data_IF_925932442439
#
_entry.id   IF_925932442439
#
_cell.length_a   1.000
_cell.length_b   1.000
_cell.length_c   1.000
_cell.angle_alpha   90.00
_cell.angle_beta   90.00
_cell.angle_gamma   90.00
#
_symmetry.space_group_name_H-M   'P 1'
#
loop_
_entity.id
_entity.type
_entity.pdbx_description
1 polymer ?
#
# COMPACT_ATOMS: atom_id res chain seq x y z
N UNK A 1 -25.75 13.74 27.11
CA UNK A 1 -25.59 13.91 25.66
C UNK A 1 -24.92 12.58 25.32
N UNK A 2 -25.65 11.69 24.88
CA UNK A 2 -24.87 10.22 24.48
C UNK A 2 -25.15 10.49 22.96
N UNK A 3 -23.49 10.85 22.47
CA UNK A 3 -23.09 10.32 20.80
C UNK A 3 -22.90 9.43 21.02
N UNK A 4 -24.17 8.96 19.79
CA UNK A 4 -24.63 7.80 19.07
C UNK A 4 -23.14 7.32 18.84
N UNK A 5 -21.97 6.25 19.18
CA UNK A 5 -20.94 5.59 18.37
C UNK A 5 -21.69 4.89 17.22
N UNK A 6 -21.73 5.72 16.37
CA UNK A 6 -21.62 5.10 14.90
C UNK A 6 -20.59 3.42 14.35
N UNK A 7 -21.27 2.36 15.08
CA UNK A 7 -20.22 1.45 14.45
C UNK A 7 -19.17 1.67 13.23
N UNK A 8 -18.33 1.48 13.53
CA UNK A 8 -16.89 1.81 12.20
C UNK A 8 -17.69 0.57 11.06
N UNK A 9 -17.89 1.35 9.64
CA UNK A 9 -17.95 0.42 8.82
C UNK A 9 -17.21 -0.96 8.00
N UNK A 10 -17.58 -1.82 8.26
CA UNK A 10 -17.35 -3.37 8.26
C UNK A 10 -15.40 -3.11 7.67
N UNK A 11 -14.44 -2.64 8.57
CA UNK A 11 -13.10 -2.51 8.40
C UNK A 11 -12.45 -3.41 7.69
N UNK A 12 -12.72 -4.92 7.84
CA UNK A 12 -12.07 -6.11 7.39
C UNK A 12 -11.48 -5.89 6.02
N UNK A 13 -12.28 -5.24 4.90
CA UNK A 13 -12.05 -5.81 3.42
C UNK A 13 -11.26 -4.53 3.44
N UNK A 14 -10.82 -3.10 4.17
CA UNK A 14 -9.66 -2.67 3.81
C UNK A 14 -8.64 -3.08 4.82
N UNK A 15 -8.69 -3.73 5.68
CA UNK A 15 -7.35 -3.88 6.70
C UNK A 15 -7.04 -4.86 5.42
N UNK A 16 -7.58 -5.84 4.89
CA UNK A 16 -7.14 -7.37 3.91
C UNK A 16 -6.85 -6.94 2.97
N UNK A 17 -6.98 -5.34 2.11
CA UNK A 17 -6.50 -5.42 0.97
C UNK A 17 -4.69 -4.26 1.61
N UNK A 18 -4.71 -3.46 2.37
CA UNK A 18 -3.83 -2.59 3.12
C UNK A 18 -2.86 -4.03 3.25
N UNK A 19 -3.07 -5.22 3.89
CA UNK A 19 -1.84 -6.09 4.65
C UNK A 19 -1.79 -7.18 3.05
N UNK A 20 -2.15 -7.11 2.20
CA UNK A 20 -2.13 -8.21 1.12
C UNK A 20 -1.06 -7.42 0.14
N UNK A 21 -1.50 -5.97 0.23
CA UNK A 21 -0.72 -5.28 -0.51
C UNK A 21 0.88 -5.02 0.20
N UNK A 22 0.71 -4.64 1.41
CA UNK A 22 1.91 -4.43 2.17
C UNK A 22 2.93 -5.80 2.02
N UNK A 23 2.23 -6.98 1.94
CA UNK A 23 3.55 -8.37 1.52
C UNK A 23 3.69 -8.25 0.60
N UNK A 24 2.73 -7.96 -0.24
CA UNK A 24 3.03 -7.96 -1.70
C UNK A 24 4.37 -7.06 -2.22
N UNK A 25 4.01 -5.96 -1.55
CA UNK A 25 5.48 -5.07 -1.72
C UNK A 25 6.70 -5.59 -1.26
N UNK A 26 6.86 -5.81 -0.20
CA UNK A 26 7.95 -6.61 0.53
C UNK A 26 8.56 -7.79 -0.06
N UNK A 27 7.30 -8.52 -0.64
CA UNK A 27 7.60 -9.80 -1.45
C UNK A 27 8.87 -9.60 -2.45
N UNK A 28 8.03 -8.39 -3.37
CA UNK A 28 8.75 -8.24 -4.37
C UNK A 28 10.19 -7.14 -4.21
N UNK A 29 9.94 -6.17 -2.96
CA UNK A 29 11.43 -5.71 -2.85
C UNK A 29 12.47 -6.51 -2.59
N UNK A 30 12.33 -7.57 -1.36
CA UNK A 30 13.11 -8.84 -0.84
C UNK A 30 13.63 -9.51 -2.21
N UNK A 31 12.50 -9.61 -3.22
CA UNK A 31 12.92 -10.56 -4.30
C UNK A 31 13.65 -10.40 -5.50
N UNK A 32 13.81 -9.07 -5.69
CA UNK A 32 15.23 -7.43 -6.54
C UNK A 32 15.88 -7.96 -5.78
N UNK A 33 16.20 -7.76 -4.37
CA UNK A 33 16.89 -7.76 -3.30
C UNK A 33 17.97 -9.16 -3.38
N UNK A 34 17.18 -10.38 -3.56
CA UNK A 34 17.81 -11.11 -3.57
C UNK A 34 18.45 -11.93 -4.85
N UNK A 35 17.89 -11.07 -6.12
CA UNK A 35 18.13 -11.84 -8.01
C UNK A 35 19.07 -10.84 -8.11
N UNK A 36 19.71 -9.62 -6.91
CA UNK A 36 21.08 -9.25 -7.05
C UNK A 36 22.03 -9.57 -5.67
N UNK A 37 21.85 -10.30 -5.35
CA UNK A 37 22.57 -11.17 -4.19
C UNK A 37 22.99 -10.24 -2.99
N UNK A 38 21.93 -9.28 -2.87
CA UNK A 38 21.98 -8.89 -1.85
C UNK A 38 23.08 -7.45 -1.78
N UNK A 39 23.45 -7.13 -3.04
CA UNK A 39 24.55 -5.57 -3.10
C UNK A 39 23.73 -4.73 -2.43
N UNK A 40 24.91 -4.29 -1.35
CA UNK A 40 24.83 -3.16 -0.90
C UNK A 40 24.12 -1.61 -1.79
N UNK A 41 24.42 -1.66 -2.82
CA UNK A 41 23.56 -0.80 -3.81
C UNK A 41 22.30 -1.05 -4.61
N UNK A 42 21.82 -2.20 -3.70
CA UNK A 42 20.49 -2.85 -4.21
C UNK A 42 19.81 -2.97 -3.51
N UNK A 43 19.82 -3.00 -2.13
CA UNK A 43 19.11 -3.35 -1.27
C UNK A 43 17.82 -2.33 -1.24
N UNK A 44 18.27 -1.04 -1.83
CA UNK A 44 17.09 0.12 -1.53
C UNK A 44 15.52 -0.47 -2.22
N UNK A 45 15.29 -1.42 -2.75
CA UNK A 45 14.07 -2.58 -3.36
C UNK A 45 13.63 -2.96 -1.44
N UNK A 46 14.44 -3.79 -1.15
CA UNK A 46 14.11 -4.53 0.15
C UNK A 46 13.42 -3.38 1.12
N UNK A 47 14.37 -2.71 1.35
CA UNK A 47 14.03 -1.33 2.52
C UNK A 47 12.48 -0.50 2.10
N UNK A 48 12.24 -0.17 0.72
CA UNK A 48 11.26 0.22 0.57
C UNK A 48 10.03 -0.56 0.38
N UNK A 49 10.45 -1.76 0.24
CA UNK A 49 9.35 -2.65 0.27
C UNK A 49 8.96 -3.03 1.61
N UNK A 50 9.87 -3.46 2.56
CA UNK A 50 9.48 -3.76 3.78
C UNK A 50 9.15 -3.04 4.66
N UNK A 51 9.71 -1.50 4.36
CA UNK A 51 8.59 0.14 4.58
C UNK A 51 7.15 0.40 4.69
N UNK A 52 7.13 0.12 2.93
CA UNK A 52 5.74 0.01 2.85
C UNK A 52 5.17 -1.07 3.26
N UNK A 53 5.31 -2.03 3.66
CA UNK A 53 4.63 -3.58 4.64
C UNK A 53 4.19 -2.45 5.75
N UNK A 54 5.00 -2.32 7.04
CA UNK A 54 4.78 -1.89 8.06
C UNK A 54 4.10 -0.31 7.95
N UNK A 55 3.65 0.02 7.07
CA UNK A 55 3.35 1.59 7.11
C UNK A 55 1.93 0.93 6.94
N UNK A 56 1.57 0.48 5.75
CA UNK A 56 0.06 -0.57 5.41
C UNK A 56 -0.36 -0.93 6.37
N UNK A 57 0.44 -2.03 7.32
CA UNK A 57 0.10 -2.81 8.15
C UNK A 57 -0.41 -1.94 9.19
N UNK A 58 0.17 -0.96 9.70
CA UNK A 58 -0.42 -0.06 10.37
C UNK A 58 -1.66 0.84 10.48
N UNK A 59 -1.61 1.09 8.81
CA UNK A 59 -2.75 1.67 8.22
C UNK A 59 -4.09 0.46 8.62
N UNK A 60 -3.67 -0.69 8.17
CA UNK A 60 -4.33 -1.06 8.51
C UNK A 60 -5.20 -2.03 9.97
N UNK A 61 -3.89 -1.89 10.58
CA UNK A 61 -4.25 -2.23 12.35
C UNK A 61 -5.32 -0.35 12.94
N UNK A 62 -4.79 0.91 12.61
CA UNK A 62 -6.21 1.63 12.57
C UNK A 62 -7.25 1.66 12.02
N UNK A 63 -7.34 1.07 10.70
CA UNK A 63 -8.75 0.42 10.47
C UNK A 63 -9.62 -0.65 11.14
N UNK A 64 -8.73 -1.44 11.77
CA UNK A 64 -9.63 -2.30 13.01
C UNK A 64 -10.04 -1.85 13.90
N UNK A 65 -9.76 -0.63 14.35
CA UNK A 65 -9.60 -0.61 15.75
C UNK A 65 -10.84 0.09 16.25
N UNK A 66 -12.31 -0.11 15.81
CA UNK A 66 -13.47 -0.26 16.28
C UNK A 66 -14.05 1.50 15.95
N UNK A 67 -12.67 2.47 16.10
CA UNK A 67 -12.94 3.83 16.43
C UNK A 67 -13.51 4.18 15.15
N UNK A 68 -14.45 5.28 14.88
CA UNK A 68 -14.85 5.58 13.31
C UNK A 68 -14.06 7.13 13.21
N UNK A 69 -13.39 7.79 14.26
CA UNK A 69 -12.59 8.76 14.05
C UNK A 69 -10.81 8.14 13.57
N UNK A 70 -10.60 7.03 14.23
CA UNK A 70 -8.86 6.12 13.61
C UNK A 70 -9.25 5.51 12.13
N UNK A 71 -10.07 4.73 12.12
CA UNK A 71 -10.55 4.14 10.59
C UNK A 71 -10.77 5.24 9.69
N UNK A 72 -11.09 6.16 9.66
CA UNK A 72 -10.97 7.53 9.19
C UNK A 72 -9.72 8.01 8.55
N UNK A 73 -8.66 8.44 9.73
CA UNK A 73 -7.57 8.62 9.74
C UNK A 73 -7.15 7.44 8.78
N UNK A 74 -7.29 6.10 9.33
CA UNK A 74 -6.40 5.18 8.58
C UNK A 74 -6.39 5.04 7.17
N UNK A 75 -7.41 5.06 6.91
CA UNK A 75 -8.17 5.00 4.90
C UNK A 75 -7.60 6.29 4.50
N UNK A 76 -7.68 6.99 5.27
CA UNK A 76 -6.50 8.32 4.57
C UNK A 76 -5.16 8.35 4.42
N UNK A 77 -4.75 8.17 5.39
CA UNK A 77 -3.11 7.40 5.57
C UNK A 77 -2.52 6.34 4.42
N UNK A 78 -3.69 5.48 4.55
CA UNK A 78 -3.08 4.66 3.27
C UNK A 78 -3.33 5.28 2.41
N UNK A 79 -4.81 5.58 1.54
CA UNK A 79 -4.68 6.40 0.18
C UNK A 79 -3.27 7.37 -0.26
N UNK A 80 -3.33 7.70 0.73
CA UNK A 80 -1.75 8.58 0.65
C UNK A 80 -0.53 7.62 0.43
N UNK A 81 -0.43 7.15 1.24
CA UNK A 81 0.86 6.34 0.88
C UNK A 81 1.13 4.95 -0.32
N UNK A 82 -0.10 4.74 -0.46
CA UNK A 82 -0.31 4.32 -2.04
C UNK A 82 -0.03 5.31 -3.05
N UNK A 83 -0.57 6.23 -2.82
CA UNK A 83 -0.52 7.30 -4.23
C UNK A 83 1.05 7.61 -4.01
N UNK A 84 1.74 7.90 -2.86
CA UNK A 84 3.43 7.80 -2.91
C UNK A 84 4.00 6.71 -3.65
N UNK A 85 3.50 5.73 -3.26
CA UNK A 85 3.96 4.39 -3.93
C UNK A 85 4.29 4.04 -5.04
N UNK A 86 2.70 4.42 -5.98
CA UNK A 86 2.74 4.47 -7.14
C UNK A 86 3.73 5.74 -8.09
N UNK A 87 3.77 7.21 -7.46
CA UNK A 87 4.77 8.02 -7.80
C UNK A 87 6.23 7.78 -7.69
N UNK A 88 6.22 7.06 -6.75
CA UNK A 88 8.35 6.54 -6.24
C UNK A 88 8.18 5.27 -7.59
N UNK A 89 7.34 4.09 -7.54
CA UNK A 89 7.79 3.05 -8.28
C UNK A 89 7.63 3.88 -9.50
N UNK A 90 6.96 4.34 -10.20
CA UNK A 90 6.30 5.21 -11.40
C UNK A 90 7.99 5.91 -11.89
N UNK A 91 8.43 6.95 -11.09
CA UNK A 91 9.66 7.63 -11.10
C UNK A 91 10.99 6.27 -11.05
N UNK A 92 10.88 5.41 -10.43
CA UNK A 92 11.78 4.45 -10.41
C UNK A 92 11.70 3.64 -11.86
N UNK A 93 10.42 3.07 -12.11
CA UNK A 93 10.85 2.20 -13.24
C UNK A 93 11.35 3.64 -14.51
N UNK A 94 10.47 4.92 -14.55
CA UNK A 94 11.52 5.65 -15.56
C UNK A 94 12.55 6.01 -15.82
N UNK A 95 13.10 5.97 -14.29
CA UNK A 95 14.91 6.07 -14.38
C UNK A 95 15.83 4.58 -14.68
N UNK A 96 14.98 3.53 -14.47
CA UNK A 96 15.64 2.68 -14.96
C UNK A 96 15.63 2.37 -16.55
N UNK A 97 14.39 2.58 -17.32
CA UNK A 97 13.94 2.30 -18.37
C UNK A 97 15.45 2.78 -19.67
N UNK A 98 15.59 1.86 -20.14
CA UNK A 98 16.75 2.03 -21.31
C UNK A 98 18.22 1.83 -20.36
N UNK A 99 18.36 1.51 -19.14
CA UNK A 99 19.79 1.39 -18.89
C UNK A 99 19.94 -0.42 -18.57
N UNK A 100 20.95 -0.87 -19.15
CA UNK A 100 20.87 -2.54 -19.17
C UNK A 100 21.22 -2.73 -18.26
N UNK A 101 21.92 -2.51 -17.23
CA UNK A 101 22.45 -2.65 -16.41
C UNK A 101 21.27 -2.71 -14.88
N UNK A 102 20.03 -2.32 -15.61
CA UNK A 102 19.20 -2.17 -14.28
C UNK A 102 17.88 -2.91 -14.61
N UNK A 103 17.92 -3.65 -15.84
CA UNK A 103 16.56 -4.12 -16.67
C UNK A 103 16.03 -5.21 -15.78
N UNK A 104 16.39 -5.75 -14.94
CA UNK A 104 15.85 -6.49 -13.58
C UNK A 104 15.05 -5.42 -12.81
N UNK A 105 15.74 -4.62 -12.52
CA UNK A 105 14.72 -3.47 -11.77
C UNK A 105 13.77 -3.17 -12.19
N UNK A 106 13.51 -2.61 -13.35
CA UNK A 106 12.34 -1.80 -13.96
C UNK A 106 11.11 -2.65 -14.31
N UNK A 107 11.53 -4.15 -14.60
CA UNK A 107 10.49 -5.06 -14.24
C UNK A 107 10.18 -4.99 -13.21
N UNK A 108 11.02 -5.28 -12.14
CA UNK A 108 10.08 -5.04 -10.72
C UNK A 108 9.48 -3.97 -10.61
N UNK A 109 10.05 -3.04 -10.46
CA UNK A 109 9.30 -1.93 -10.15
C UNK A 109 7.95 -1.28 -11.16
N UNK A 110 7.99 -2.27 -12.44
CA UNK A 110 6.64 -1.98 -13.12
C UNK A 110 5.11 -2.75 -12.56
N UNK A 111 5.97 -4.35 -12.23
CA UNK A 111 4.91 -4.96 -11.61
C UNK A 111 4.79 -4.43 -10.02
N UNK A 112 5.60 -3.68 -8.93
CA UNK A 112 5.13 -3.04 -7.96
C UNK A 112 4.36 -2.19 -7.93
N UNK A 113 4.46 -1.13 -9.14
CA UNK A 113 3.37 -0.24 -9.66
C UNK A 113 2.27 -0.56 -9.85
N UNK A 114 1.93 -1.72 -10.62
CA UNK A 114 0.89 -2.03 -11.04
C UNK A 114 0.02 -2.65 -9.69
N UNK A 115 0.62 -3.60 -8.88
CA UNK A 115 0.03 -3.54 -7.22
C UNK A 115 -0.02 -2.29 -6.70
N UNK A 116 0.12 -1.94 -6.45
CA UNK A 116 0.32 -0.36 -5.72
C UNK A 116 -1.05 0.50 -6.80
N UNK A 117 -1.44 0.57 -7.46
CA UNK A 117 -2.25 0.83 -8.15
C UNK A 117 -3.60 0.38 -8.41
N UNK A 118 -3.78 -1.18 -8.37
CA UNK A 118 -4.33 -1.96 -7.52
C UNK A 118 -5.11 -1.92 -6.39
N UNK A 119 -4.10 -2.10 -5.23
CA UNK A 119 -4.72 -1.59 -4.38
C UNK A 119 -5.00 -0.43 -3.87
N UNK A 120 -4.44 0.84 -4.82
CA UNK A 120 -5.02 1.88 -4.56
C UNK A 120 -6.38 2.18 -5.23
N UNK A 121 -6.71 1.34 -6.04
CA UNK A 121 -8.50 1.71 -6.86
C UNK A 121 -9.17 0.58 -5.67
N UNK A 122 -8.60 -0.41 -5.51
CA UNK A 122 -10.07 -1.36 -4.29
C UNK A 122 -9.83 -0.12 -3.21
N UNK A 123 -8.52 -0.03 -2.51
CA UNK A 123 -9.19 0.99 -1.36
C UNK A 123 -10.37 2.41 -2.05
N UNK A 124 -10.15 2.92 -2.64
CA UNK A 124 -10.93 4.18 -3.47
C UNK A 124 -12.23 3.16 -3.56
N UNK A 125 -12.44 2.18 -3.96
CA UNK A 125 -13.32 1.31 -4.30
C UNK A 125 -14.64 0.92 -2.73
N UNK A 126 -13.80 0.74 -1.85
CA UNK A 126 -14.05 0.71 -0.42
C UNK A 126 -14.51 1.55 0.69
N UNK A 127 -14.05 2.60 0.29
CA UNK A 127 -13.57 3.93 1.13
C UNK A 127 -15.50 4.44 0.90
N UNK A 128 -16.07 4.67 2.20
CA UNK A 128 -17.51 5.06 2.44
C UNK A 128 -17.91 5.94 1.84
N UNK A 129 -18.40 6.19 0.92
CA UNK A 129 -18.90 7.26 -0.03
C UNK A 129 -20.23 7.94 1.13
N UNK A 130 -19.82 9.56 1.53
CA UNK A 130 -20.59 10.14 1.84
C UNK A 130 -22.28 9.93 1.21
N UNK A 131 -23.31 9.31 1.70
CA UNK A 131 -24.56 9.31 1.13
C UNK A 131 -25.00 7.56 1.28
N UNK A 132 -24.28 6.85 1.79
CA UNK A 132 -24.74 5.60 1.53
C UNK A 132 -24.95 5.10 3.54
N UNK A 133 -25.84 5.75 3.86
CA UNK A 133 -26.86 5.14 5.36
C UNK A 133 -26.33 3.64 4.73
N UNK A 134 -25.52 2.71 4.68
CA UNK A 134 -25.99 1.58 5.09
C UNK A 134 -27.62 1.00 5.93
N UNK A 135 -28.49 1.07 5.80
CA UNK A 135 -29.74 0.02 5.63
C UNK A 135 -29.24 -1.24 5.77
N UNK A 136 -28.64 -1.62 6.59
CA UNK A 136 -28.49 -3.39 6.99
C UNK A 136 -28.20 -3.58 8.67
#
# INVERSE_FOLDING_TARGET
>A
MGGGQKDAPNAAPCAAVLALEGFFLAACGCYGSWMQNWRPGTMHSAYSGLGAMVVLLLCAGMTVSGAHLVYKIGVHLALVFQAVFVLVFTIQSYRSYNVPEKADRHTLFIVMDIGSVVGLALMIALKPKKGKESVA
#
